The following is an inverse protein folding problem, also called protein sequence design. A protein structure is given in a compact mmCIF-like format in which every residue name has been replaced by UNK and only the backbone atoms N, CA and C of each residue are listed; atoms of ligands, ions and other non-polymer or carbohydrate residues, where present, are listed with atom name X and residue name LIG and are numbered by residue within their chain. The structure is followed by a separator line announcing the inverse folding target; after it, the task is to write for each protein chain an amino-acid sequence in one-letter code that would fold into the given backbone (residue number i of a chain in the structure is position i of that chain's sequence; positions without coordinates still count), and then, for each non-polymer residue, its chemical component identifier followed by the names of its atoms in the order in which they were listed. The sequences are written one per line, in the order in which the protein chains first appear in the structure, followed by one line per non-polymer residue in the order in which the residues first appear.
data_IF_984459852231
#
_entry.id   IF_984459852231
#
_cell.length_a   1.000
_cell.length_b   1.000
_cell.length_c   1.000
_cell.angle_alpha   90.00
_cell.angle_beta   90.00
_cell.angle_gamma   90.00
#
_symmetry.space_group_name_H-M   'P 1'
#
loop_
_entity.id
_entity.type
_entity.pdbx_description
1 polymer ?
#
# COMPACT_ATOMS: atom_id res chain seq x y z
N UNK A 1 -19.94 1.90 -4.82
CA UNK A 1 -19.11 1.79 -5.62
C UNK A 1 -19.06 0.18 -5.42
N UNK A 2 -18.41 -0.70 -6.41
CA UNK A 2 -17.94 -1.82 -6.24
C UNK A 2 -16.50 -1.79 -5.95
N UNK A 3 -16.05 -2.94 -5.13
CA UNK A 3 -14.32 -2.58 -5.41
C UNK A 3 -14.07 -4.12 -5.13
N UNK A 4 -13.14 -4.97 -6.07
CA UNK A 4 -12.77 -5.84 -6.19
C UNK A 4 -10.78 -6.01 -5.68
N UNK A 5 -10.45 -6.99 -4.79
CA UNK A 5 -9.54 -7.14 -4.60
C UNK A 5 -8.77 -8.26 -5.78
N UNK A 6 -7.83 -7.07 -6.83
CA UNK A 6 -7.23 -8.25 -7.91
C UNK A 6 -6.14 -9.33 -7.08
N UNK A 7 -5.52 -8.52 -6.70
CA UNK A 7 -3.89 -9.26 -6.00
C UNK A 7 -3.29 -8.35 -5.52
N UNK A 8 -2.79 -8.94 -4.22
CA UNK A 8 -1.77 -8.62 -2.55
C UNK A 8 -1.17 -9.23 -2.55
N UNK A 9 -0.14 -8.95 -1.46
CA UNK A 9 0.93 -9.70 -1.06
C UNK A 9 -0.10 -10.39 -0.01
N UNK A 10 -1.34 -10.52 0.86
CA UNK A 10 -2.05 -11.60 1.29
C UNK A 10 -2.19 -12.38 0.56
N UNK A 11 -2.10 -12.44 -0.97
CA UNK A 11 -2.83 -13.56 -1.70
C UNK A 11 -1.68 -14.38 -2.14
N UNK A 12 -0.70 -13.56 -1.76
CA UNK A 12 1.15 -15.18 -2.18
C UNK A 12 2.18 -14.34 -3.01
N UNK A 13 1.06 -13.05 -3.89
CA UNK A 13 1.89 -12.59 -4.72
C UNK A 13 2.60 -10.79 -4.46
N UNK A 14 3.63 -10.21 -4.77
CA UNK A 14 4.00 -8.91 -4.47
C UNK A 14 2.78 -7.91 -5.33
N UNK A 15 2.10 -7.60 -4.81
CA UNK A 15 0.59 -6.77 -5.54
C UNK A 15 0.06 -5.63 -4.90
N UNK A 16 -0.35 -4.60 -5.51
CA UNK A 16 -1.42 -3.66 -4.71
C UNK A 16 -2.62 -3.54 -5.71
N UNK A 17 -3.01 -4.52 -6.51
CA UNK A 17 -3.98 -4.48 -7.60
C UNK A 17 -5.54 -4.03 -6.97
N UNK A 18 -5.97 -3.55 -7.08
CA UNK A 18 -8.06 -3.30 -7.06
C UNK A 18 -8.31 -2.81 -8.65
N UNK A 19 -9.59 -3.39 -8.74
CA UNK A 19 -10.60 -3.11 -9.41
C UNK A 19 -11.85 -2.31 -8.34
N UNK A 20 -12.06 -1.05 -9.34
CA UNK A 20 -13.09 -0.33 -8.95
C UNK A 20 -14.26 -0.08 -10.29
N UNK A 21 -15.67 -0.43 -9.85
CA UNK A 21 -16.30 -0.16 -10.68
C UNK A 21 -17.84 1.14 -10.02
N UNK A 22 -17.80 2.10 -10.73
CA UNK A 22 -18.46 3.09 -10.55
C UNK A 22 -20.15 2.85 -11.79
N UNK A 23 -20.87 3.92 -11.08
CA UNK A 23 -21.79 4.51 -12.37
C UNK A 23 -21.14 4.65 -13.61
N UNK A 24 -20.41 5.68 -13.66
CA UNK A 24 -19.44 6.26 -14.63
C UNK A 24 -18.24 6.01 -15.03
N UNK A 25 -17.54 5.06 -14.59
CA UNK A 25 -16.16 4.77 -14.84
C UNK A 25 -15.99 3.14 -14.33
N UNK A 26 -14.93 2.51 -14.91
CA UNK A 26 -14.40 1.50 -14.26
C UNK A 26 -12.40 1.66 -14.21
N UNK A 27 -12.08 1.30 -13.32
CA UNK A 27 -11.14 1.89 -12.53
C UNK A 27 -9.95 0.72 -12.33
N UNK A 28 -9.07 0.50 -12.76
CA UNK A 28 -7.78 -0.38 -12.33
C UNK A 28 -6.37 0.12 -11.97
N UNK A 29 -6.31 0.23 -10.39
CA UNK A 29 -5.48 0.99 -9.86
C UNK A 29 -4.27 -0.21 -9.78
N UNK A 30 -3.34 0.40 -9.76
CA UNK A 30 -1.59 -0.47 -9.89
C UNK A 30 -1.58 -1.79 -10.80
N UNK A 31 -1.95 -2.13 -11.64
CA UNK A 31 -2.01 -3.58 -11.97
C UNK A 31 -0.46 -3.64 -12.65
N UNK A 32 0.02 -4.38 -11.09
CA UNK A 32 1.42 -5.10 -11.12
C UNK A 32 1.45 -6.17 -10.91
N UNK A 33 2.62 -7.39 -11.13
CA UNK A 33 2.48 -8.53 -10.31
C UNK A 33 3.94 -8.80 -9.98
N UNK A 34 4.47 -9.11 -9.18
CA UNK A 34 6.29 -9.93 -8.94
C UNK A 34 5.64 -10.82 -7.72
N UNK A 35 6.61 -11.86 -8.54
CA UNK A 35 6.91 -13.16 -7.14
C UNK A 35 7.37 -12.46 -6.07
N UNK A 36 6.94 -13.48 -5.19
CA UNK A 36 7.37 -12.93 -3.55
C UNK A 36 8.73 -13.45 -2.99
N UNK A 37 9.24 -12.94 -2.05
CA UNK A 37 11.04 -13.64 -1.92
C UNK A 37 11.08 -14.53 -1.06
N UNK A 38 12.18 -15.35 -1.12
CA UNK A 38 12.55 -15.88 0.08
C UNK A 38 11.87 -16.43 1.67
N UNK A 39 11.83 -14.66 1.94
CA UNK A 39 11.40 -14.75 3.29
C UNK A 39 9.71 -15.34 3.40
N UNK A 40 8.91 -14.93 2.35
CA UNK A 40 7.72 -15.72 1.86
C UNK A 40 7.45 -17.15 2.18
N UNK A 41 6.79 -17.39 3.32
CA UNK A 41 6.67 -18.60 3.47
C UNK A 41 5.86 -19.67 2.69
N UNK A 42 6.57 -19.64 1.47
CA UNK A 42 6.32 -20.40 0.17
C UNK A 42 6.82 -21.30 -0.95
N UNK A 43 6.81 -22.41 -0.85
CA UNK A 43 7.61 -22.78 -2.10
C UNK A 43 7.60 -22.34 -3.43
N UNK A 44 8.63 -22.05 -3.98
CA UNK A 44 9.18 -21.74 -5.54
C UNK A 44 8.03 -21.95 -6.35
N UNK A 45 7.57 -23.08 -6.49
CA UNK A 45 6.76 -23.67 -7.51
C UNK A 45 5.15 -22.82 -7.13
N UNK A 46 4.89 -22.89 -5.69
CA UNK A 46 3.63 -21.88 -5.43
C UNK A 46 3.52 -20.72 -5.69
N UNK A 47 4.76 -20.39 -5.22
CA UNK A 47 4.52 -18.54 -5.44
C UNK A 47 4.60 -18.20 -7.07
N UNK A 48 5.49 -19.20 -7.83
CA UNK A 48 5.47 -19.16 -9.12
C UNK A 48 3.98 -19.27 -10.02
N UNK A 49 3.40 -20.40 -9.66
CA UNK A 49 1.89 -20.77 -9.94
C UNK A 49 1.09 -19.66 -9.59
N UNK A 50 1.18 -18.78 -8.31
CA UNK A 50 0.04 -17.87 -8.07
C UNK A 50 -0.01 -16.51 -8.95
N UNK A 51 1.73 -16.57 -9.26
CA UNK A 51 2.01 -14.78 -10.02
C UNK A 51 0.79 -15.42 -10.79
N UNK A 52 1.46 -16.58 -12.10
CA UNK A 52 0.09 -17.08 -13.07
C UNK A 52 -1.14 -17.11 -12.74
N UNK A 53 -1.40 -17.21 -12.19
CA UNK A 53 -2.92 -17.08 -11.33
C UNK A 53 -3.78 -15.89 -11.51
N UNK A 54 -2.94 -14.88 -10.99
CA UNK A 54 -3.23 -13.53 -10.30
C UNK A 54 -3.20 -12.52 -11.47
N UNK A 55 -1.72 -12.97 -12.57
CA UNK A 55 -1.44 -11.94 -13.66
C UNK A 55 -3.15 -12.12 -14.95
N UNK A 56 -3.44 -13.26 -14.81
CA UNK A 56 -4.71 -13.42 -15.64
C UNK A 56 -5.70 -12.70 -15.14
N UNK A 57 -5.99 -12.48 -14.00
CA UNK A 57 -7.44 -11.55 -12.97
C UNK A 57 -6.65 -10.11 -13.29
N UNK A 58 -5.35 -9.13 -13.14
CA UNK A 58 -4.72 -8.32 -13.44
C UNK A 58 -5.22 -8.02 -15.14
N UNK A 59 -4.99 -8.93 -15.85
CA UNK A 59 -5.13 -8.76 -17.16
C UNK A 59 -6.57 -8.83 -17.30
N UNK A 60 -7.38 -9.50 -16.72
CA UNK A 60 -9.08 -9.05 -17.06
C UNK A 60 -9.65 -8.27 -16.20
N UNK A 61 -8.87 -7.47 -15.51
CA UNK A 61 -9.56 -6.21 -14.90
C UNK A 61 -8.91 -5.21 -16.09
N UNK A 62 -7.60 -5.23 -16.34
CA UNK A 62 -6.90 -4.14 -17.50
C UNK A 62 -7.98 -3.72 -18.53
N UNK A 63 -8.07 -5.65 -19.35
CA UNK A 63 -9.47 -5.30 -20.05
C UNK A 63 -10.48 -4.22 -20.34
N UNK A 64 -10.99 -4.64 -18.86
CA UNK A 64 -12.48 -4.23 -18.25
C UNK A 64 -12.56 -2.92 -18.23
N UNK A 65 -11.23 -2.12 -17.79
CA UNK A 65 -11.31 -1.38 -17.71
C UNK A 65 -11.29 -0.03 -18.09
N UNK A 66 -11.96 1.29 -18.01
CA UNK A 66 -11.48 2.48 -18.83
C UNK A 66 -10.39 3.28 -18.42
N UNK A 67 -9.97 3.39 -17.49
CA UNK A 67 -9.02 4.22 -16.65
C UNK A 67 -8.30 3.37 -16.00
N UNK A 68 -7.15 3.52 -16.35
CA UNK A 68 -5.84 2.82 -15.09
C UNK A 68 -4.81 3.88 -14.62
N UNK A 69 -4.84 3.44 -13.41
CA UNK A 69 -4.45 4.36 -12.29
C UNK A 69 -2.86 3.94 -12.01
N UNK A 70 -1.82 4.79 -12.30
CA UNK A 70 -0.72 3.91 -11.24
C UNK A 70 0.24 4.47 -10.69
N UNK A 71 0.53 4.15 -10.07
CA UNK A 71 1.08 5.16 -8.34
C UNK A 71 2.31 5.29 -8.64
N UNK A 72 2.74 4.28 -9.14
CA UNK A 72 4.39 4.79 -9.29
C UNK A 72 5.13 3.17 -10.21
N UNK A 73 6.62 3.27 -10.24
CA UNK A 73 7.48 2.30 -11.14
C UNK A 73 7.76 1.22 -10.90
N UNK A 74 7.31 0.84 -9.68
CA UNK A 74 7.87 -0.66 -9.11
C UNK A 74 6.63 -1.91 -9.91
N UNK A 75 7.62 -2.87 -10.35
CA UNK A 75 6.95 -4.13 -11.43
C UNK A 75 5.74 -4.51 -10.77
N UNK A 76 5.88 -4.41 -9.19
CA UNK A 76 4.28 -5.02 -8.47
C UNK A 76 3.11 -3.77 -8.79
N UNK A 77 3.46 -2.78 -9.48
CA UNK A 77 2.32 -1.57 -9.57
C UNK A 77 1.95 -1.48 -10.67
N UNK A 78 3.03 -1.74 -11.85
CA UNK A 78 2.58 -1.75 -12.99
C UNK A 78 3.38 -2.96 -14.06
N UNK A 79 3.23 -3.14 -15.10
CA UNK A 79 3.60 -4.17 -16.22
C UNK A 79 3.87 -3.38 -17.65
N UNK A 80 4.88 -4.33 -18.51
CA UNK A 80 5.35 -3.63 -19.57
C UNK A 80 4.62 -4.56 -20.81
N UNK A 81 2.33 -5.23 -20.32
CA UNK A 81 2.06 -5.37 -21.40
C UNK A 81 1.18 -4.34 -22.06
N UNK A 82 1.66 -4.17 -23.42
CA UNK A 82 1.08 -3.27 -24.46
C UNK A 82 -0.31 -3.50 -24.14
N UNK A 83 -1.13 -4.66 -24.38
CA UNK A 83 -2.27 -5.05 -24.74
C UNK A 83 -3.25 -4.44 -23.26
N UNK A 84 -2.77 -4.64 -22.38
CA UNK A 84 -3.26 -4.20 -20.93
C UNK A 84 -3.94 -2.91 -21.18
N UNK A 85 -2.92 -1.90 -21.59
CA UNK A 85 -3.27 -0.25 -22.07
C UNK A 85 -3.42 0.08 -23.11
N UNK A 86 -4.55 -0.89 -24.14
CA UNK A 86 -4.61 -0.80 -25.16
C UNK A 86 -6.13 0.34 -25.13
N UNK A 87 -6.56 1.36 -25.72
CA UNK A 87 -7.37 2.47 -26.03
C UNK A 87 -8.12 2.60 -23.99
N UNK A 88 -7.01 2.97 -23.15
CA UNK A 88 -7.12 3.25 -22.19
C UNK A 88 -6.65 4.77 -21.44
N UNK A 89 -7.67 5.43 -20.80
CA UNK A 89 -6.90 7.01 -20.32
C UNK A 89 -6.08 6.68 -19.13
N UNK A 90 -4.84 6.26 -19.27
CA UNK A 90 -3.85 6.13 -18.58
C UNK A 90 -3.55 7.68 -17.31
N UNK A 91 -3.74 7.08 -15.95
CA UNK A 91 -3.19 8.43 -14.82
C UNK A 91 -2.02 7.93 -14.12
N UNK A 92 -0.69 8.19 -14.89
CA UNK A 92 0.81 8.04 -14.07
C UNK A 92 1.48 9.19 -13.50
N UNK A 93 1.95 8.28 -12.27
CA UNK A 93 2.89 9.35 -11.70
C UNK A 93 3.90 10.49 -12.75
N UNK A 94 4.34 11.53 -12.13
CA UNK A 94 5.27 12.09 -13.21
C UNK A 94 6.52 11.31 -13.22
N UNK A 95 6.45 11.24 -14.82
CA UNK A 95 8.15 10.60 -15.24
C UNK A 95 9.31 11.13 -15.32
N UNK A 96 9.09 12.57 -14.69
CA UNK A 96 10.28 13.64 -14.98
C UNK A 96 10.82 14.25 -13.91
N UNK A 97 9.50 14.81 -13.22
CA UNK A 97 9.51 15.37 -11.49
C UNK A 97 9.28 14.27 -10.59
N UNK A 98 10.02 14.85 -9.22
CA UNK A 98 10.06 13.86 -8.09
C UNK A 98 10.04 12.00 -8.88
N UNK A 99 10.81 12.01 -9.26
CA UNK A 99 11.42 10.47 -9.75
C UNK A 99 12.79 10.40 -9.45
N UNK A 100 13.07 9.14 -9.11
CA UNK A 100 14.73 8.60 -8.56
C UNK A 100 15.20 8.04 -10.45
N UNK A 101 16.36 8.15 -10.25
CA UNK A 101 16.91 7.20 -11.87
C UNK A 101 16.57 5.90 -12.27
N UNK A 102 15.98 4.77 -11.65
CA UNK A 102 15.37 3.62 -11.32
C UNK A 102 13.94 3.58 -12.37
N UNK A 103 13.13 4.42 -11.35
CA UNK A 103 11.77 4.48 -11.60
C UNK A 103 12.03 5.30 -13.31
N UNK A 104 12.70 6.30 -13.31
CA UNK A 104 12.41 6.78 -14.44
C UNK A 104 12.80 6.22 -15.62
N UNK A 105 14.20 5.54 -15.58
CA UNK A 105 14.15 4.60 -16.72
C UNK A 105 12.93 3.47 -17.14
N UNK A 106 12.31 3.00 -16.12
CA UNK A 106 11.55 2.18 -15.82
C UNK A 106 9.85 2.84 -16.50
N UNK A 107 9.68 4.08 -16.35
CA UNK A 107 8.80 5.20 -16.61
C UNK A 107 9.03 5.34 -18.67
N UNK A 108 10.51 5.38 -18.66
CA UNK A 108 10.81 5.71 -19.78
C UNK A 108 10.63 4.49 -20.62
N UNK A 109 10.77 3.32 -20.39
CA UNK A 109 10.58 1.45 -20.90
C UNK A 109 8.97 1.85 -21.08
N UNK A 110 8.41 1.43 -19.77
CA UNK A 110 6.63 1.90 -20.08
C UNK A 110 5.81 2.95 -21.42
N UNK A 111 6.54 3.86 -21.39
CA UNK A 111 6.24 4.87 -21.91
C UNK A 111 6.11 4.40 -23.64
N UNK A 112 7.31 4.22 -23.93
CA UNK A 112 7.28 3.26 -25.42
C UNK A 112 6.78 2.13 -26.06
N UNK A 113 6.24 1.73 -24.73
CA UNK A 113 5.30 0.33 -24.81
C UNK A 113 3.78 0.99 -24.88
N UNK A 114 3.24 2.07 -24.10
CA UNK A 114 1.99 2.17 -24.47
C UNK A 114 1.47 3.55 -25.39
N UNK A 115 2.54 4.55 -25.65
CA UNK A 115 1.91 5.50 -25.83
C UNK A 115 1.52 5.82 -27.28
N UNK A 116 1.45 4.21 -28.49
CA UNK A 116 0.72 4.39 -29.39
C UNK A 116 -0.78 3.31 -29.26
N UNK A 117 -1.05 3.15 -28.06
CA UNK A 117 -1.70 2.08 -27.92
C UNK A 117 -2.89 2.67 -26.47
N UNK A 118 -2.31 3.56 -25.88
CA UNK A 118 -3.09 4.37 -24.90
C UNK A 118 -4.18 5.90 -25.13
N UNK A 119 -5.86 5.40 -24.99
CA UNK A 119 -6.48 6.23 -25.92
C UNK A 119 -5.93 8.28 -25.42
N UNK A 120 -5.18 8.31 -24.28
CA UNK A 120 -4.96 9.38 -23.44
C UNK A 120 -3.87 8.74 -22.26
N UNK A 121 -2.50 9.92 -22.17
CA UNK A 121 -1.50 9.30 -20.77
C UNK A 121 -1.61 11.49 -20.16
N UNK A 122 -2.42 10.65 -18.82
CA UNK A 122 -2.06 12.21 -18.02
C UNK A 122 -0.87 12.10 -16.43
N UNK A 123 -0.78 13.46 -16.48
CA UNK A 123 0.25 13.19 -14.82
C UNK A 123 -0.37 13.03 -13.73
N UNK A 124 -0.39 12.67 -13.18
CA UNK A 124 -1.63 12.39 -12.13
C UNK A 124 -1.21 13.26 -10.84
N UNK A 125 0.16 13.46 -10.61
CA UNK A 125 0.79 14.58 -9.60
C UNK A 125 -0.24 15.35 -9.23
N UNK A 126 -0.75 15.48 -7.82
CA UNK A 126 -1.35 16.69 -7.76
C UNK A 126 -2.76 16.51 -7.90
N UNK A 127 -3.28 16.24 -9.49
CA UNK A 127 -4.19 16.29 -9.81
C UNK A 127 -5.55 15.41 -9.31
N UNK A 128 -6.67 16.13 -9.88
CA UNK A 128 -8.00 15.54 -9.88
C UNK A 128 -8.61 15.14 -11.50
N UNK A 129 -9.42 14.06 -11.68
CA UNK A 129 -10.46 13.93 -12.98
C UNK A 129 -11.82 13.60 -12.20
N UNK A 130 -12.47 13.83 -13.33
CA UNK A 130 -13.95 13.72 -13.03
C UNK A 130 -14.60 12.73 -14.20
N UNK A 131 -15.31 11.93 -14.09
CA UNK A 131 -15.95 10.89 -15.13
C UNK A 131 -17.23 10.74 -14.10
N UNK A 132 -18.23 11.41 -14.88
CA UNK A 132 -19.75 12.01 -14.62
C UNK A 132 -19.53 11.97 -12.81
N UNK A 133 -20.15 11.60 -12.00
CA UNK A 133 -19.92 11.19 -10.63
C UNK A 133 -18.99 11.11 -9.55
N UNK A 134 -18.48 10.57 -10.46
CA UNK A 134 -17.11 9.83 -9.91
C UNK A 134 -15.75 10.30 -10.02
N UNK A 135 -15.27 10.88 -8.98
CA UNK A 135 -13.73 11.94 -8.68
C UNK A 135 -12.37 10.54 -8.34
N UNK A 136 -11.50 11.11 -8.95
CA UNK A 136 -10.15 10.40 -9.07
C UNK A 136 -9.43 11.58 -8.61
N UNK A 137 -8.55 11.50 -7.38
CA UNK A 137 -7.86 12.52 -7.36
C UNK A 137 -6.59 11.87 -6.23
N UNK A 138 -5.55 12.47 -6.79
CA UNK A 138 -3.97 12.02 -6.49
C UNK A 138 -3.51 13.14 -5.67
N UNK A 139 -2.40 12.97 -4.41
CA UNK A 139 -1.62 13.16 -3.79
C UNK A 139 -0.74 14.03 -4.17
N UNK A 140 0.17 15.45 -3.81
CA UNK A 140 0.89 15.15 -4.15
C UNK A 140 2.14 14.32 -4.20
N UNK A 141 3.20 14.38 -4.82
CA UNK A 141 4.65 13.11 -4.31
C UNK A 141 4.91 12.86 -3.06
N UNK A 142 4.52 11.96 -2.61
CA UNK A 142 5.26 11.50 -1.31
C UNK A 142 6.36 10.35 -0.94
N UNK A 143 7.35 10.46 -0.33
CA UNK A 143 8.51 9.23 -0.47
C UNK A 143 7.64 8.26 -0.34
N UNK A 144 8.42 7.34 -1.12
CA UNK A 144 8.04 5.89 -1.04
C UNK A 144 8.71 5.78 0.23
N UNK A 145 7.85 5.21 1.19
CA UNK A 145 8.29 5.01 2.21
C UNK A 145 8.64 6.29 3.27
N UNK A 146 10.23 6.16 4.10
CA UNK A 146 10.49 7.03 4.55
C UNK A 146 11.26 8.40 4.09
N UNK A 147 11.40 9.67 4.81
CA UNK A 147 11.76 10.90 4.42
C UNK A 147 13.32 10.78 4.12
N UNK A 148 13.32 11.05 2.67
CA UNK A 148 14.56 11.00 1.64
C UNK A 148 15.24 10.02 1.71
N UNK A 149 14.65 8.95 1.34
CA UNK A 149 14.23 7.17 0.58
C UNK A 149 14.85 7.37 -0.67
N UNK A 150 16.73 7.10 -1.19
CA UNK A 150 16.30 6.89 -2.31
C UNK A 150 15.55 6.10 -3.41
N UNK A 151 14.07 5.46 -2.96
CA UNK A 151 13.68 4.91 -3.82
C UNK A 151 12.49 5.93 -4.63
N UNK A 152 12.42 7.06 -3.86
CA UNK A 152 12.10 7.90 -4.79
C UNK A 152 10.82 8.55 -4.13
N UNK A 153 9.77 8.50 -5.04
CA UNK A 153 7.98 9.35 -4.91
C UNK A 153 7.31 8.02 -5.56
N UNK A 154 5.96 8.10 -4.51
CA UNK A 154 4.98 7.47 -4.99
C UNK A 154 3.62 8.55 -4.69
N UNK A 155 2.35 8.32 -5.64
CA UNK A 155 1.11 8.70 -5.21
C UNK A 155 0.23 8.04 -4.49
N UNK A 156 -0.37 8.60 -3.58
CA UNK A 156 -1.97 8.23 -2.57
C UNK A 156 -2.94 8.57 -3.73
N UNK A 157 -3.86 7.50 -3.96
CA UNK A 157 -4.76 7.38 -5.07
C UNK A 157 -6.33 7.20 -3.93
N UNK A 158 -7.43 8.69 -4.43
CA UNK A 158 -8.50 8.78 -3.91
C UNK A 158 -9.44 8.64 -4.38
N UNK A 159 -10.46 7.14 -4.69
CA UNK A 159 -11.33 7.51 -5.39
C UNK A 159 -12.59 7.87 -5.16
N UNK A 160 -13.70 8.49 -5.13
CA UNK A 160 -14.68 9.00 -4.26
C UNK A 160 -15.91 9.02 -5.36
N UNK A 161 -17.13 9.02 -4.91
CA UNK A 161 -18.59 9.03 -5.12
C UNK A 161 -19.27 10.21 -4.42
N UNK A 162 -20.58 10.74 -4.82
CA UNK A 162 -21.45 10.99 -3.79
C UNK A 162 -21.29 10.43 -2.35
N UNK A 163 -21.25 9.22 -2.26
CA UNK A 163 -22.09 8.18 -1.18
C UNK A 163 -20.80 7.58 0.02
N UNK A 164 -19.31 7.43 -0.96
CA UNK A 164 -18.21 6.51 -0.39
C UNK A 164 -16.95 7.33 -0.89
N UNK A 165 -16.20 6.97 -0.17
CA UNK A 165 -15.02 7.37 -0.53
C UNK A 165 -14.15 6.25 -0.08
N UNK A 166 -12.80 5.74 -1.18
CA UNK A 166 -11.96 4.88 -1.14
C UNK A 166 -10.66 5.68 -1.06
N UNK A 167 -9.50 5.30 -0.12
CA UNK A 167 -7.81 5.76 -0.15
C UNK A 167 -7.22 4.42 -0.65
N UNK A 168 -6.28 4.40 -1.60
CA UNK A 168 -5.17 3.78 -1.84
C UNK A 168 -4.00 4.32 -1.26
N UNK A 169 -3.16 4.06 -0.26
CA UNK A 169 -2.23 4.78 0.12
C UNK A 169 -0.96 4.27 -0.79
N UNK A 170 -0.57 3.56 -1.28
CA UNK A 170 0.50 2.82 -2.17
C UNK A 170 1.95 2.85 -1.13
N UNK A 171 2.57 2.80 -1.59
CA UNK A 171 4.10 2.29 -0.98
C UNK A 171 4.66 3.24 -0.45
N UNK A 172 3.82 3.89 1.30
CA UNK A 172 4.12 4.73 2.22
C UNK A 172 4.72 4.33 3.05
N UNK A 173 5.11 2.88 3.92
CA UNK A 173 5.98 2.33 4.51
C UNK A 173 4.51 2.27 5.60
N UNK A 174 3.29 2.11 5.73
CA UNK A 174 2.22 2.28 6.64
C UNK A 174 2.57 3.56 7.65
N UNK A 175 1.62 4.60 6.94
CA UNK A 175 2.85 6.39 7.14
C UNK A 175 3.48 6.49 8.33
N UNK A 176 4.84 6.10 8.11
CA UNK A 176 5.45 6.65 9.24
C UNK A 176 6.08 8.13 9.38
N UNK A 177 5.64 8.71 8.40
CA UNK A 177 5.27 10.19 8.21
C UNK A 177 4.06 10.83 8.92
N UNK A 178 4.22 11.38 9.94
CA UNK A 178 2.74 12.09 10.15
C UNK A 178 1.85 12.52 9.31
N UNK A 179 2.76 13.60 8.65
CA UNK A 179 1.18 14.54 8.06
C UNK A 179 1.11 13.38 6.72
N UNK A 180 1.29 11.75 6.24
CA UNK A 180 0.18 11.12 5.64
C UNK A 180 -0.56 10.49 6.25
N UNK A 181 -0.47 10.41 7.35
CA UNK A 181 -1.36 10.40 8.55
C UNK A 181 -2.45 11.24 8.14
N UNK A 182 -1.91 12.63 8.43
CA UNK A 182 -2.97 13.82 8.51
C UNK A 182 -3.71 13.94 7.54
N UNK A 183 -3.02 13.32 6.03
CA UNK A 183 -3.55 13.71 4.62
C UNK A 183 -4.84 12.64 4.58
N UNK A 184 -4.75 11.36 5.00
CA UNK A 184 -5.54 10.47 4.95
C UNK A 184 -7.05 10.66 5.77
N UNK A 185 -6.73 10.78 7.30
CA UNK A 185 -7.45 11.73 8.19
C UNK A 185 -8.18 12.80 7.22
N UNK A 186 -7.60 14.02 6.82
CA UNK A 186 -8.54 14.94 6.18
C UNK A 186 -9.59 14.78 5.25
N UNK A 187 -8.63 13.34 4.26
CA UNK A 187 -9.49 13.06 2.62
C UNK A 187 -10.93 11.87 3.85
N UNK A 188 -11.01 12.06 4.59
CA UNK A 188 -12.70 11.13 5.26
C UNK A 188 -12.68 9.67 4.82
N UNK A 189 -11.64 8.71 4.54
CA UNK A 189 -12.49 7.74 3.73
C UNK A 189 -13.13 6.78 4.45
N UNK A 190 -14.47 6.33 3.53
CA UNK A 190 -15.03 5.18 4.40
C UNK A 190 -14.06 3.95 4.45
N UNK A 191 -13.15 3.82 3.32
CA UNK A 191 -12.44 2.14 3.05
C UNK A 191 -10.89 3.27 2.62
N UNK A 192 -9.94 2.13 3.44
CA UNK A 192 -8.71 2.90 3.34
C UNK A 192 -7.74 1.61 3.05
N UNK A 193 -7.30 1.42 2.50
CA UNK A 193 -6.73 0.44 1.76
C UNK A 193 -4.49 0.43 2.05
N UNK A 194 -4.11 0.32 2.77
CA UNK A 194 -3.43 0.56 3.90
C UNK A 194 -1.47 -0.17 3.24
N UNK A 195 -1.11 -0.02 2.54
CA UNK A 195 0.66 -0.53 2.89
C UNK A 195 1.15 -0.44 4.23
N UNK A 196 1.86 -2.02 4.41
CA UNK A 196 2.52 -1.52 6.07
C UNK A 196 3.46 -1.31 6.19
N UNK A 197 4.27 -1.21 7.21
CA UNK A 197 5.58 -0.79 7.14
C UNK A 197 6.46 -2.55 6.88
N UNK A 198 7.73 -2.47 6.20
CA UNK A 198 8.23 -3.40 5.50
C UNK A 198 8.98 -4.59 6.16
N UNK A 199 8.01 -5.09 7.41
CA UNK A 199 9.04 -6.02 8.56
C UNK A 199 9.96 -6.77 8.47
N UNK A 200 9.91 -7.65 6.86
CA UNK A 200 10.57 -8.86 6.43
C UNK A 200 11.81 -7.40 6.29
N UNK A 201 12.50 -6.73 6.33
CA UNK A 201 13.52 -5.55 6.41
C UNK A 201 14.00 -4.98 7.65
N UNK A 202 13.39 -5.31 8.90
CA UNK A 202 13.38 -4.61 9.99
C UNK A 202 14.94 -4.71 10.21
N UNK A 203 15.91 -3.82 11.00
CA UNK A 203 16.82 -3.80 11.66
C UNK A 203 18.30 -3.54 10.11
N UNK A 204 17.72 -3.94 8.87
CA UNK A 204 18.61 -3.51 7.84
C UNK A 204 18.18 -2.76 6.83
N UNK A 205 16.89 -2.08 6.13
CA UNK A 205 16.76 -0.92 5.63
C UNK A 205 15.21 -0.07 6.27
N UNK A 206 14.78 -0.85 7.20
CA UNK A 206 13.95 -0.28 8.12
C UNK A 206 14.27 -0.42 9.21
N UNK A 207 14.02 0.67 9.78
CA UNK A 207 14.39 0.62 11.61
C UNK A 207 13.27 0.52 12.31
N UNK A 208 13.02 0.16 13.60
CA UNK A 208 12.67 -0.37 14.77
C UNK A 208 11.79 1.18 14.71
N UNK A 209 12.48 2.62 14.62
CA UNK A 209 11.38 3.70 14.89
C UNK A 209 10.86 4.13 14.10
N UNK A 210 11.09 3.89 12.59
CA UNK A 210 9.78 3.99 11.55
C UNK A 210 8.75 2.82 12.30
N UNK A 211 9.01 1.69 12.40
CA UNK A 211 7.69 1.02 12.63
C UNK A 211 6.84 1.46 13.57
N UNK A 212 7.72 1.86 14.62
CA UNK A 212 6.87 2.69 16.02
C UNK A 212 5.87 3.81 15.50
N UNK A 213 6.69 4.31 14.83
CA UNK A 213 6.01 5.84 13.87
C UNK A 213 4.70 5.14 12.88
N UNK A 214 4.91 4.86 12.63
CA UNK A 214 3.95 3.73 11.26
C UNK A 214 2.43 3.02 12.53
N UNK A 215 2.91 2.50 13.65
CA UNK A 215 1.80 2.10 14.18
C UNK A 215 1.02 3.20 15.26
N UNK A 216 2.06 3.85 15.95
CA UNK A 216 1.32 5.18 16.18
C UNK A 216 0.13 5.81 15.17
N UNK A 217 0.85 6.38 14.17
CA UNK A 217 0.17 7.07 12.83
C UNK A 217 -1.53 5.94 12.96
N UNK A 218 -1.02 4.62 12.25
CA UNK A 218 -2.46 4.17 11.92
C UNK A 218 -3.46 3.77 13.10
N UNK A 219 -2.77 4.29 14.61
CA UNK A 219 -4.18 4.25 15.69
C UNK A 219 -4.41 5.69 15.91
N UNK A 220 -3.66 6.55 15.10
CA UNK A 220 -4.24 8.36 14.96
C UNK A 220 -5.46 8.27 13.62
N UNK A 221 -5.13 7.41 13.25
CA UNK A 221 -6.19 7.29 12.06
C UNK A 221 -7.40 6.57 12.03
N UNK A 222 -7.23 5.16 13.23
CA UNK A 222 -8.75 4.59 13.48
C UNK A 222 -9.49 5.18 14.65
N UNK A 223 -8.64 6.40 15.52
CA UNK A 223 -9.00 7.16 16.25
C UNK A 223 -9.75 8.28 15.80
N UNK A 224 -9.86 8.46 14.30
CA UNK A 224 -10.37 9.50 13.62
C UNK A 224 -12.15 9.27 13.70
N UNK A 225 -12.55 7.67 13.78
CA UNK A 225 -13.81 7.30 13.70
C UNK A 225 -14.72 8.14 12.61
N UNK A 226 -14.02 8.39 11.92
CA UNK A 226 -14.60 8.65 10.01
C UNK A 226 -14.10 7.17 8.53
N UNK A 227 -13.50 6.29 9.68
CA UNK A 227 -13.09 5.34 8.87
C UNK A 227 -13.61 4.00 9.33
N UNK A 228 -14.59 3.13 8.33
CA UNK A 228 -15.51 1.86 8.94
C UNK A 228 -14.06 0.63 8.57
N UNK A 229 -13.47 0.87 7.76
CA UNK A 229 -12.75 -0.87 7.27
C UNK A 229 -11.57 -0.24 6.96
N UNK A 230 -10.12 -0.73 7.25
CA UNK A 230 -9.02 -0.37 7.12
C UNK A 230 -8.41 -1.71 6.66
N UNK A 231 -7.28 -2.02 4.71
CA UNK A 231 -7.14 -2.87 4.66
C UNK A 231 -6.02 -2.80 4.66
N UNK A 232 -5.18 -3.69 5.95
CA UNK A 232 -3.76 -3.44 5.93
C UNK A 232 -3.11 -4.62 4.75
N UNK A 233 -2.30 -4.36 3.84
CA UNK A 233 -1.69 -5.23 3.43
C UNK A 233 -0.40 -4.77 2.43
N UNK A 234 0.14 -5.68 1.14
CA UNK A 234 1.27 -5.07 0.71
C UNK A 234 2.43 -5.56 1.48
N UNK A 235 3.00 -4.67 2.01
CA UNK A 235 4.91 -4.66 2.49
C UNK A 235 4.73 -5.16 3.86
N UNK A 236 3.13 -5.22 4.88
CA UNK A 236 3.01 -5.77 6.10
C UNK A 236 2.55 -6.97 6.20
N UNK A 237 2.24 -7.53 5.00
CA UNK A 237 1.82 -9.00 4.84
C UNK A 237 3.04 -9.86 3.90
N UNK A 238 4.42 -9.19 3.90
CA UNK A 238 5.23 -9.97 3.40
C UNK A 238 5.63 -10.80 4.78
N UNK A 239 5.29 -10.85 5.48
CA UNK A 239 5.86 -11.20 7.05
C UNK A 239 5.04 -11.52 7.56
N UNK A 240 5.01 -12.81 8.19
CA UNK A 240 4.24 -13.77 8.96
C UNK A 240 4.06 -12.74 10.29
N UNK A 241 4.64 -12.78 11.20
CA UNK A 241 5.05 -11.68 11.84
C UNK A 241 4.07 -10.49 12.43
N UNK A 242 3.31 -10.07 11.24
CA UNK A 242 2.61 -8.58 11.05
C UNK A 242 1.91 -8.72 12.31
N UNK A 243 0.84 -9.69 12.39
CA UNK A 243 -0.16 -9.34 13.48
C UNK A 243 0.61 -9.00 15.11
N UNK A 244 1.97 -9.40 15.50
CA UNK A 244 2.52 -9.48 16.32
C UNK A 244 3.51 -7.74 16.33
N UNK A 245 3.88 -7.54 14.86
CA UNK A 245 3.90 -5.71 15.37
C UNK A 245 3.19 -5.00 15.22
N UNK A 246 1.86 -5.16 14.21
CA UNK A 246 0.42 -4.34 14.37
C UNK A 246 -0.11 -4.99 15.95
N UNK A 247 0.26 -5.53 16.55
CA UNK A 247 -0.31 -5.94 17.86
C UNK A 247 -1.38 -4.46 18.21
N UNK A 248 -0.72 -3.32 18.66
CA UNK A 248 -1.54 -2.03 19.15
C UNK A 248 -2.56 -1.40 18.33
N UNK A 249 -2.02 -1.74 16.89
CA UNK A 249 -3.43 -1.50 16.01
C UNK A 249 -4.40 -2.07 15.81
N UNK A 250 -4.37 -3.43 15.56
CA UNK A 250 -5.54 -4.22 16.23
C UNK A 250 -6.36 -4.12 17.05
N UNK A 251 -5.70 -3.95 18.31
CA UNK A 251 -6.17 -3.77 19.77
C UNK A 251 -7.00 -2.53 19.86
N UNK A 252 -6.89 -1.55 18.92
CA UNK A 252 -7.02 -0.01 19.07
C UNK A 252 -8.48 0.22 17.88
N UNK A 253 -8.30 -0.88 17.02
CA UNK A 253 -8.86 -1.27 15.86
C UNK A 253 -10.54 -1.83 16.64
N UNK A 254 -10.49 -3.11 17.60
CA UNK A 254 -11.38 -3.21 17.92
C UNK A 254 -12.12 -2.56 19.03
N UNK A 255 -11.12 -1.90 19.67
CA UNK A 255 -11.88 -0.71 20.85
C UNK A 255 -13.17 0.01 20.02
N UNK A 256 -12.44 0.51 18.94
CA UNK A 256 -12.89 1.62 18.48
C UNK A 256 -14.23 1.01 16.80
N UNK A 257 -14.48 -0.72 17.00
CA UNK A 257 -15.21 -0.81 16.07
C UNK A 257 -15.16 -1.00 14.81
N UNK A 258 -13.47 -0.93 14.04
CA UNK A 258 -13.02 -0.64 12.66
C UNK A 258 -12.45 -2.03 12.39
N UNK A 259 -12.99 -2.19 11.37
CA UNK A 259 -12.76 -3.89 10.31
C UNK A 259 -11.17 -3.67 10.60
N UNK A 260 -10.16 -3.86 10.71
CA UNK A 260 -8.52 -3.99 10.10
C UNK A 260 -8.68 -5.04 10.02
N UNK A 261 -7.62 -5.49 9.07
CA UNK A 261 -7.92 -7.09 8.31
C UNK A 261 -7.24 -6.74 6.98
N UNK A 262 -6.50 -7.82 6.40
CA UNK A 262 -5.83 -7.99 5.12
C UNK A 262 -7.02 -8.21 4.12
N UNK A 263 -6.83 -8.01 2.47
CA UNK A 263 -7.44 -7.98 1.03
C UNK A 263 -7.81 -9.56 1.49
N UNK A 264 -6.89 -10.63 1.49
CA UNK A 264 -7.30 -11.88 1.57
C UNK A 264 -8.53 -11.81 2.36
N UNK A 265 -8.54 -11.79 3.81
CA UNK A 265 -9.53 -11.95 4.57
C UNK A 265 -10.92 -11.17 4.60
N UNK A 266 -10.71 -10.00 3.52
CA UNK A 266 -11.84 -9.47 3.39
C UNK A 266 -12.43 -10.16 2.11
N UNK A 267 -12.21 -11.16 1.26
CA UNK A 267 -12.97 -11.72 0.61
C UNK A 267 -13.10 -13.27 0.99
N UNK A 268 -12.60 -13.62 2.20
CA UNK A 268 -12.92 -14.73 3.01
C UNK A 268 -11.89 -16.03 3.47
N UNK A 269 -10.95 -15.30 2.63
CA UNK A 269 -9.92 -16.14 2.76
C UNK A 269 -8.93 -15.83 4.01
N UNK A 270 -7.74 -17.04 4.61
CA UNK A 270 -6.76 -16.62 5.28
C UNK A 270 -5.56 -16.22 4.10
N UNK A 271 -4.37 -15.25 5.40
CA UNK A 271 -3.53 -14.42 4.32
C UNK A 271 -2.35 -15.78 4.41
N UNK A 272 -2.01 -15.77 2.66
CA UNK A 272 -0.96 -16.95 2.63
C UNK A 272 0.46 -16.71 3.41
N UNK A 273 0.40 -15.33 3.51
CA UNK A 273 2.13 -15.79 4.62
C UNK A 273 1.51 -16.20 5.86
N UNK A 274 0.46 -16.54 6.35
CA UNK A 274 -0.10 -17.34 7.74
C UNK A 274 -0.32 -18.74 7.41
N UNK A 275 -1.16 -18.89 6.28
CA UNK A 275 -0.78 -20.33 5.46
C UNK A 275 0.56 -21.42 5.44
N UNK A 276 1.42 -20.63 4.44
CA UNK A 276 2.71 -20.58 4.08
C UNK A 276 3.35 -21.13 5.47
N UNK A 277 3.16 -20.12 5.99
CA UNK A 277 4.04 -19.74 8.05
C UNK A 277 3.61 -21.38 8.61
N UNK A 278 2.39 -21.59 8.48
CA UNK A 278 1.63 -22.94 9.15
C UNK A 278 1.80 -24.05 8.42
N UNK A 279 2.21 -24.11 7.32
CA UNK A 279 2.05 -25.43 6.77
C UNK A 279 3.91 -25.51 6.41
N UNK A 280 4.83 -24.72 6.02
CA UNK A 280 6.45 -24.73 5.70
C UNK A 280 7.17 -24.34 6.79
N UNK A 281 6.51 -23.78 8.36
CA UNK A 281 7.45 -23.31 9.37
C UNK A 281 7.79 -22.22 9.31
N UNK A 282 8.51 -21.65 9.98
CA UNK A 282 9.80 -20.42 9.77
C UNK A 282 10.48 -20.32 8.46
N UNK A 283 10.53 -18.86 8.22
CA UNK A 283 11.77 -18.79 7.34
C UNK A 283 12.78 -18.10 7.21
N UNK A 284 12.96 -17.07 7.30
CA UNK A 284 13.65 -15.43 7.90
C UNK A 284 14.28 -15.41 9.73
N UNK A 285 12.89 -15.49 9.86
CA UNK A 285 12.71 -15.43 11.38
C UNK A 285 12.05 -16.22 12.71
N UNK A 286 13.38 -16.46 13.30
CA UNK A 286 12.98 -17.87 14.47
C UNK A 286 12.30 -17.20 15.21
N UNK A 287 12.72 -16.18 16.18
CA UNK A 287 12.31 -15.73 17.26
C UNK A 287 11.67 -14.05 17.08
N UNK A 288 10.70 -13.57 18.12
CA UNK A 288 9.77 -12.49 18.07
C UNK A 288 9.18 -12.02 19.25
N UNK A 289 9.07 -10.63 19.54
CA UNK A 289 7.88 -10.61 20.66
C UNK A 289 7.30 -9.43 20.03
N UNK A 290 5.99 -9.35 20.60
CA UNK A 290 4.56 -8.68 20.38
C UNK A 290 5.47 -7.38 20.30
N UNK A 291 5.29 -5.99 19.88
CA UNK A 291 5.70 -4.66 20.11
C UNK A 291 4.52 -4.41 20.89
N UNK A 292 4.08 -4.16 22.05
CA UNK A 292 3.51 -3.92 22.75
C UNK A 292 3.55 -2.03 23.50
N UNK A 293 3.24 -1.63 23.98
CA UNK A 293 3.41 0.02 24.46
C UNK A 293 4.34 0.16 24.87
N UNK A 294 5.04 -0.68 25.94
CA UNK A 294 6.24 -0.43 26.78
C UNK A 294 7.58 -0.69 26.20
N UNK A 295 7.83 -1.43 24.60
CA UNK A 295 8.85 -1.57 24.16
C UNK A 295 8.63 -0.43 22.88
N UNK A 296 7.05 -0.13 22.77
CA UNK A 296 7.13 1.07 21.45
C UNK A 296 7.75 2.65 22.53
N UNK A 297 7.13 2.61 24.27
CA UNK A 297 7.63 3.45 24.43
C UNK A 297 9.63 3.68 24.69
N UNK A 298 10.40 2.34 25.09
CA UNK A 298 11.74 2.13 24.92
C UNK A 298 12.39 2.89 23.47
N UNK A 299 11.98 2.21 22.44
CA UNK A 299 12.30 2.67 20.69
C UNK A 299 12.41 3.47 20.85
N UNK A 300 11.17 4.48 21.05
CA UNK A 300 10.95 5.68 21.09
C UNK A 300 12.12 6.68 21.46
N UNK A 301 11.49 6.14 22.73
CA UNK A 301 13.27 7.18 23.98
C UNK A 301 14.30 7.40 23.38
N UNK A 302 14.97 5.36 23.06
CA UNK A 302 16.30 5.79 22.52
C UNK A 302 16.53 6.35 21.16
N UNK A 303 15.59 6.56 20.26
CA UNK A 303 15.44 7.31 18.49
C UNK A 303 15.25 9.34 19.45
N UNK A 304 14.76 8.80 19.87
CA UNK A 304 14.78 10.73 20.65
C UNK A 304 16.27 10.66 21.13
N UNK A 305 16.97 10.44 21.99
CA UNK A 305 17.85 10.35 22.44
C UNK A 305 18.99 10.32 21.32
N UNK A 306 19.20 9.88 20.65
CA UNK A 306 19.86 9.91 19.41
C UNK A 306 19.57 10.60 17.87
N UNK A 307 18.74 11.66 18.63
CA UNK A 307 18.31 12.49 17.27
C UNK A 307 17.91 12.44 16.21
N UNK A 308 16.95 11.20 16.21
CA UNK A 308 16.52 10.96 15.29
C UNK A 308 15.18 11.19 15.02
N UNK A 309 14.34 11.48 15.62
CA UNK A 309 12.95 12.01 15.77
C UNK A 309 13.07 13.12 15.03
N UNK A 310 11.94 14.18 14.42
CA UNK A 310 11.51 15.72 14.34
C UNK A 310 10.41 15.84 15.45
N UNK A 311 10.44 17.17 15.97
CA UNK A 311 9.50 18.25 16.53
C UNK A 311 8.02 17.43 16.08
N UNK A 312 7.62 17.17 15.46
CA UNK A 312 6.27 16.86 14.97
C UNK A 312 6.27 14.89 15.38
N UNK A 313 7.12 14.28 15.20
CA UNK A 313 7.19 13.10 15.60
C UNK A 313 6.70 12.60 17.28
N UNK A 314 7.78 13.74 17.83
CA UNK A 314 7.92 14.15 19.32
C UNK A 314 6.87 14.29 20.20
N UNK A 315 6.05 15.39 19.30
CA UNK A 315 4.50 15.45 19.18
C UNK A 315 3.13 14.57 19.49
N UNK A 316 3.35 13.74 18.02
CA UNK A 316 2.32 12.82 18.11
C UNK A 316 2.67 11.69 19.21
N UNK A 317 3.54 11.22 19.36
CA UNK A 317 4.29 10.69 20.99
C UNK A 317 3.59 10.69 21.68
N UNK A 318 3.75 11.73 22.16
CA UNK A 318 3.21 12.87 23.51
C UNK A 318 1.56 12.28 23.30
N UNK A 319 0.87 12.60 22.28
CA UNK A 319 -0.48 12.26 22.18
C UNK A 319 -1.15 11.26 22.56
N UNK A 320 -0.03 10.41 21.41
CA UNK A 320 -0.93 8.78 21.65
C UNK A 320 -0.27 7.82 22.51
N UNK A 321 0.70 8.13 23.25
CA UNK A 321 0.89 7.07 24.47
C UNK A 321 1.44 7.78 26.02
N UNK A 322 0.91 9.00 26.08
CA UNK A 322 0.98 9.96 27.52
C UNK A 322 -0.32 10.66 27.37
#
# INVERSE_FOLDING_TARGET
MKIEFIAFDSFGVKSSCIFVETKDVKICVDPGIAVETNSFPLPLKTRLSLVKKYKKRIETSCLKADVIAISHYHYDHYQKIKNWYKNKILLIKDFKNKINKSQEGRAAEFLKIVKSVAKEIKIADNNEFEFGNTRIKFSKPLWHGVKNTPLGYVLMTSISTKKEKLIHSSDIDGPSIKSYADLIIKEKPNLLILDGAPTYLLGYIHSYYNLCLSILNLRKIIKSRRIKKIILDHHALRDYRYKDFYYLAFKEADKNNIKLHSAAEEIGFKPMVLEGYKRYGKTKWENWNKIKEKEIKQILSNAEKNKLLKKEDIKMIKEELY
#
